data_IF_063206528949
#
_entry.id   IF_063206528949
#
_cell.length_a   1.000
_cell.length_b   1.000
_cell.length_c   1.000
_cell.angle_alpha   90.00
_cell.angle_beta   90.00
_cell.angle_gamma   90.00
#
_symmetry.space_group_name_H-M   'P 1'
#
loop_
_entity.id
_entity.type
_entity.pdbx_description
1 polymer ?
#
# COMPACT_ATOMS: atom_id res chain seq x y z
N UNK A 1 0.30 -5.98 -33.47
CA UNK A 1 -0.50 -5.96 -32.16
C UNK A 1 -1.61 -7.24 -32.57
N UNK A 2 -1.94 -7.71 -30.85
CA UNK A 2 -2.22 -9.08 -31.42
C UNK A 2 -3.74 -8.34 -31.07
N UNK A 3 -4.65 -9.17 -32.43
CA UNK A 3 -6.80 -9.05 -31.73
C UNK A 3 -7.04 -9.22 -30.91
N UNK A 4 -7.24 -8.66 -29.88
CA UNK A 4 -7.72 -9.10 -28.47
C UNK A 4 -9.30 -9.12 -28.78
N UNK A 5 -10.03 -8.44 -28.86
CA UNK A 5 -11.88 -8.92 -30.03
C UNK A 5 -11.65 -10.39 -30.12
N UNK A 6 -10.73 -10.81 -30.99
CA UNK A 6 -10.90 -11.82 -31.75
C UNK A 6 -10.74 -13.18 -30.95
N UNK A 7 -9.49 -12.87 -30.04
CA UNK A 7 -9.08 -13.97 -28.81
C UNK A 7 -10.39 -13.81 -27.68
N UNK A 8 -11.03 -12.66 -27.23
CA UNK A 8 -11.97 -12.75 -26.36
C UNK A 8 -13.16 -13.42 -26.75
N UNK A 9 -13.70 -12.98 -28.18
CA UNK A 9 -14.63 -13.90 -28.36
C UNK A 9 -14.09 -15.44 -28.66
N UNK A 10 -13.08 -16.17 -28.95
CA UNK A 10 -12.95 -17.68 -29.28
C UNK A 10 -12.43 -18.35 -27.95
N UNK A 11 -12.44 -17.53 -26.77
CA UNK A 11 -11.98 -18.12 -25.78
C UNK A 11 -13.37 -17.99 -24.46
N UNK A 12 -14.31 -16.83 -24.80
CA UNK A 12 -15.34 -16.82 -24.34
C UNK A 12 -14.73 -15.73 -22.67
N UNK A 13 -14.34 -14.61 -23.25
CA UNK A 13 -13.75 -13.95 -22.38
C UNK A 13 -13.67 -12.73 -22.22
N UNK A 14 -13.67 -11.44 -21.24
CA UNK A 14 -14.70 -10.56 -20.98
C UNK A 14 -13.61 -9.01 -22.08
N UNK A 15 -13.65 -8.70 -22.97
CA UNK A 15 -12.97 -7.96 -23.77
C UNK A 15 -12.12 -6.83 -23.18
N UNK A 16 -13.16 -6.00 -22.15
CA UNK A 16 -12.97 -4.98 -21.72
C UNK A 16 -11.23 -5.42 -20.54
N UNK A 17 -11.73 -6.95 -20.04
CA UNK A 17 -10.79 -7.54 -19.14
C UNK A 17 -9.33 -7.85 -20.38
N UNK A 18 -9.22 -8.09 -20.75
CA UNK A 18 -8.01 -8.59 -21.45
C UNK A 18 -7.69 -7.15 -22.33
N UNK A 19 -8.24 -6.11 -22.67
CA UNK A 19 -7.39 -5.14 -23.26
C UNK A 19 -7.03 -4.26 -22.01
N UNK A 20 -7.18 -4.28 -20.90
CA UNK A 20 -6.75 -3.65 -19.38
C UNK A 20 -5.63 -4.22 -19.31
N UNK A 21 -5.57 -5.91 -19.49
CA UNK A 21 -4.25 -6.27 -18.72
C UNK A 21 -3.57 -6.46 -19.85
N UNK A 22 -3.82 -6.66 -21.52
CA UNK A 22 -2.53 -5.77 -22.26
C UNK A 22 -2.61 -4.49 -22.50
N UNK A 23 -2.80 -3.79 -22.20
CA UNK A 23 -2.20 -2.33 -21.74
C UNK A 23 -1.69 -1.98 -20.25
N UNK A 24 -1.07 -3.74 -19.78
CA UNK A 24 -0.49 -3.10 -17.88
C UNK A 24 -1.52 -2.43 -17.29
N UNK A 25 -3.11 -2.49 -17.46
CA UNK A 25 -3.56 -1.05 -16.53
C UNK A 25 -3.26 -2.30 -14.85
N UNK A 26 -3.56 -1.40 -13.83
CA UNK A 26 -3.14 -1.89 -13.10
C UNK A 26 -4.29 -2.39 -11.92
N UNK A 27 -4.59 -3.92 -11.90
CA UNK A 27 -5.56 -4.80 -11.10
C UNK A 27 -5.84 -3.99 -9.88
N UNK A 28 -6.85 -4.70 -8.99
CA UNK A 28 -7.51 -4.12 -7.54
C UNK A 28 -6.21 -4.53 -7.10
N UNK A 29 -5.47 -5.21 -6.78
CA UNK A 29 -3.61 -5.91 -6.15
C UNK A 29 -2.96 -4.57 -5.96
N UNK A 30 -3.28 -4.04 -7.57
CA UNK A 30 -2.52 -2.85 -7.63
C UNK A 30 -2.34 -1.58 -7.63
N UNK A 31 -3.74 -1.44 -6.56
CA UNK A 31 -3.85 0.25 -6.42
C UNK A 31 -3.83 -0.02 -4.68
N UNK A 32 -3.29 1.43 -4.48
CA UNK A 32 -3.39 1.68 -2.93
C UNK A 32 -5.18 1.36 -2.58
N UNK A 33 -5.21 1.16 -1.19
CA UNK A 33 -6.57 1.04 -1.06
C UNK A 33 -6.71 2.53 -0.16
N UNK A 34 -7.89 2.95 -0.96
CA UNK A 34 -8.62 3.97 -0.76
C UNK A 34 -8.22 4.53 1.03
N UNK A 35 -8.39 3.64 1.52
CA UNK A 35 -8.10 4.31 3.15
C UNK A 35 -6.43 4.03 3.51
N UNK A 36 -5.52 4.31 2.52
CA UNK A 36 -4.50 4.16 2.78
C UNK A 36 -3.81 5.61 3.12
N UNK A 37 -3.24 6.09 4.53
CA UNK A 37 -3.00 7.67 5.24
C UNK A 37 -1.74 7.54 5.05
N UNK A 38 -0.86 6.77 4.95
CA UNK A 38 0.45 7.43 4.65
C UNK A 38 0.53 8.19 3.14
N UNK A 39 1.05 9.14 2.53
CA UNK A 39 1.97 9.25 1.29
C UNK A 39 3.04 8.63 1.00
N UNK A 40 3.43 8.54 -0.28
CA UNK A 40 4.58 7.99 -0.50
C UNK A 40 5.75 8.14 -0.28
N UNK A 41 6.14 9.69 0.37
CA UNK A 41 7.68 10.16 1.15
C UNK A 41 7.19 9.65 2.49
N UNK A 42 6.35 9.79 3.38
CA UNK A 42 5.65 8.92 5.19
C UNK A 42 6.25 7.56 4.54
N UNK A 43 5.57 6.58 3.88
CA UNK A 43 5.83 5.52 3.86
C UNK A 43 6.85 4.85 3.19
N UNK A 44 7.68 5.40 2.32
CA UNK A 44 9.47 5.79 2.36
C UNK A 44 9.85 5.58 3.90
N UNK A 45 9.90 6.83 4.45
CA UNK A 45 10.49 6.98 6.08
C UNK A 45 10.43 5.93 6.75
N UNK A 46 8.59 5.44 7.07
CA UNK A 46 8.25 4.53 7.70
C UNK A 46 9.71 2.97 7.44
N UNK A 47 9.57 2.31 6.18
CA UNK A 47 10.42 1.52 5.51
C UNK A 47 11.77 1.98 5.77
N UNK A 48 12.19 3.07 5.60
CA UNK A 48 13.69 2.94 6.28
C UNK A 48 13.79 3.01 7.62
N UNK A 49 12.72 3.24 8.77
CA UNK A 49 12.90 3.18 9.98
C UNK A 49 13.15 1.85 9.94
N UNK A 50 12.31 0.59 9.48
CA UNK A 50 12.00 -0.29 9.92
C UNK A 50 13.37 -1.36 9.31
N UNK A 51 14.37 -0.71 8.11
CA UNK A 51 15.20 -1.20 7.71
C UNK A 51 16.10 -1.18 8.50
N UNK A 52 15.97 0.18 9.53
CA UNK A 52 17.73 0.97 10.36
C UNK A 52 17.29 -0.60 11.63
N UNK A 53 15.55 -0.76 12.05
CA UNK A 53 15.58 -1.58 13.37
C UNK A 53 15.98 -3.20 12.94
N UNK A 54 16.19 -3.36 11.71
CA UNK A 54 16.16 -4.67 11.66
C UNK A 54 17.46 -5.07 11.75
N UNK A 55 18.14 -4.31 10.98
CA UNK A 55 19.50 -3.86 11.07
C UNK A 55 20.45 -4.38 11.77
N UNK A 56 19.83 -3.36 13.61
CA UNK A 56 20.41 -3.85 15.15
C UNK A 56 19.90 -5.36 15.61
N UNK A 57 18.87 -6.06 14.68
CA UNK A 57 18.56 -6.82 15.47
C UNK A 57 17.37 -6.89 15.60
N UNK A 58 16.77 -6.39 15.98
CA UNK A 58 15.86 -5.88 16.93
C UNK A 58 14.44 -6.76 15.83
N UNK A 59 13.48 -7.00 16.48
CA UNK A 59 12.38 -7.84 15.75
C UNK A 59 11.54 -6.45 15.76
N UNK A 60 10.94 -6.78 14.22
CA UNK A 60 9.58 -6.02 14.09
C UNK A 60 8.39 -5.98 14.63
N UNK A 61 7.59 -5.04 15.05
CA UNK A 61 6.58 -5.45 16.22
C UNK A 61 5.15 -4.65 15.19
N UNK A 62 3.76 -5.35 15.26
CA UNK A 62 3.01 -4.52 14.43
C UNK A 62 2.44 -3.20 15.27
N UNK A 63 2.83 -2.98 17.20
CA UNK A 63 2.55 -1.93 17.70
C UNK A 63 3.33 -0.67 17.11
N UNK A 64 4.82 -1.08 16.98
CA UNK A 64 5.89 -0.37 16.53
C UNK A 64 5.53 0.49 15.35
N UNK A 65 4.96 -0.47 14.50
CA UNK A 65 4.75 0.24 13.08
C UNK A 65 3.64 1.57 13.02
N UNK A 66 2.72 1.00 13.88
CA UNK A 66 1.44 1.54 13.90
C UNK A 66 1.93 2.90 14.50
N UNK A 67 3.29 2.72 15.61
CA UNK A 67 3.01 4.07 16.76
C UNK A 67 3.94 5.07 15.84
N UNK A 68 4.95 4.14 14.77
CA UNK A 68 6.39 5.25 14.23
C UNK A 68 4.62 5.84 12.70
N UNK A 69 4.25 5.14 12.16
CA UNK A 69 3.31 5.51 10.92
C UNK A 69 2.54 7.08 11.66
N UNK A 70 1.75 6.89 12.81
CA UNK A 70 1.43 7.69 13.49
C UNK A 70 1.96 9.07 13.69
N UNK A 71 3.21 8.37 14.05
CA UNK A 71 3.95 9.78 14.52
C UNK A 71 4.69 10.63 13.15
N UNK A 72 4.32 9.60 12.02
CA UNK A 72 4.57 10.49 10.97
C UNK A 72 3.94 11.26 10.08
N UNK A 73 2.41 10.88 10.76
CA UNK A 73 1.20 11.44 10.23
C UNK A 73 1.11 12.66 11.41
N UNK A 74 1.53 12.63 12.34
CA UNK A 74 1.34 13.59 13.26
C UNK A 74 2.16 14.98 12.63
N UNK A 75 3.86 14.77 12.49
CA UNK A 75 4.38 15.72 12.03
C UNK A 75 4.29 16.51 10.40
N UNK A 76 3.32 15.91 10.10
CA UNK A 76 2.77 16.68 8.54
C UNK A 76 1.45 16.67 8.81
N UNK A 77 0.95 16.99 10.17
CA UNK A 77 -0.63 17.03 9.91
C UNK A 77 -1.08 18.82 10.03
N UNK A 78 -1.91 19.36 9.20
CA UNK A 78 -2.37 20.58 9.00
C UNK A 78 -3.95 20.67 9.21
N UNK A 79 -4.24 19.50 9.97
CA UNK A 79 -5.96 19.98 10.30
C UNK A 79 -6.35 21.05 11.17
N UNK A 80 -7.32 21.41 11.43
CA UNK A 80 -7.79 21.95 12.04
C UNK A 80 -7.67 21.79 13.73
N UNK A 81 -8.05 20.26 13.48
CA UNK A 81 -7.68 19.68 15.29
C UNK A 81 -6.15 19.26 15.75
N UNK A 82 -5.94 19.56 16.87
CA UNK A 82 -4.45 19.19 17.75
C UNK A 82 -4.20 17.86 17.14
N UNK A 83 -4.56 16.69 16.45
CA UNK A 83 -3.59 15.83 15.69
C UNK A 83 -4.56 15.33 14.87
N UNK A 84 -4.48 14.11 14.22
CA UNK A 84 -5.00 12.98 13.12
C UNK A 84 -5.64 12.22 13.95
N UNK A 85 -6.50 11.82 13.24
CA UNK A 85 -7.28 10.84 13.74
C UNK A 85 -6.40 9.18 14.29
N UNK A 86 -6.51 8.70 14.50
CA UNK A 86 -5.80 7.22 14.80
C UNK A 86 -5.67 6.32 14.27
N UNK A 87 -4.68 5.95 13.63
CA UNK A 87 -4.75 4.36 12.39
C UNK A 87 -5.81 3.70 12.99
N UNK A 88 -6.43 2.76 12.45
CA UNK A 88 -7.13 1.71 12.64
C UNK A 88 -6.25 0.61 13.14
N UNK A 89 -6.86 -0.16 14.12
CA UNK A 89 -6.50 -1.49 14.51
C UNK A 89 -6.07 -2.80 13.71
N UNK A 90 -6.08 -2.67 12.62
CA UNK A 90 -5.91 -3.81 11.73
C UNK A 90 -4.68 -3.20 10.66
N UNK A 91 -4.45 -1.59 11.02
CA UNK A 91 -3.59 -1.21 10.07
C UNK A 91 -2.59 -1.77 9.95
N UNK A 92 -1.68 -1.59 10.66
CA UNK A 92 -0.21 -1.98 10.46
C UNK A 92 0.18 -3.39 10.36
N UNK A 93 -1.29 -4.68 10.36
CA UNK A 93 -1.10 -5.60 9.57
C UNK A 93 -1.39 -5.80 8.51
N UNK A 94 -2.45 -4.86 7.81
CA UNK A 94 -2.49 -4.81 6.77
C UNK A 94 -1.31 -4.29 5.85
N UNK A 95 -0.47 -3.43 6.77
CA UNK A 95 0.95 -2.70 5.88
C UNK A 95 1.50 -3.87 5.64
N UNK A 96 2.24 -4.57 6.45
CA UNK A 96 2.89 -5.49 6.59
C UNK A 96 2.78 -6.41 5.59
N UNK A 97 1.35 -7.05 5.21
CA UNK A 97 0.63 -7.88 4.56
C UNK A 97 1.23 -7.35 2.98
N UNK A 98 1.69 -6.32 2.47
CA UNK A 98 2.20 -5.48 1.44
C UNK A 98 3.75 -5.24 0.81
N UNK A 99 4.08 -5.30 2.23
CA UNK A 99 5.41 -4.92 2.34
C UNK A 99 6.07 -6.48 2.71
N UNK A 100 6.11 -7.36 2.14
CA UNK A 100 6.70 -8.95 1.96
C UNK A 100 8.35 -8.55 3.30
N UNK A 101 8.83 -7.89 2.92
CA UNK A 101 10.10 -7.63 3.10
C UNK A 101 10.62 -7.99 5.05
N UNK A 102 9.24 -7.13 5.38
CA UNK A 102 9.45 -7.62 7.03
C UNK A 102 8.35 -8.78 7.32
#
# INVERSE_FOLDING_TARGET
KPNISSYAKVHNLGYKRLLRAYNNAPTRSDKKPTNYRLNDAQDLALERYLDAINAIGFGIHHRMIAQQAYALLQESYMGPDESPPPLGHNWARRWLQRHQKY
#
